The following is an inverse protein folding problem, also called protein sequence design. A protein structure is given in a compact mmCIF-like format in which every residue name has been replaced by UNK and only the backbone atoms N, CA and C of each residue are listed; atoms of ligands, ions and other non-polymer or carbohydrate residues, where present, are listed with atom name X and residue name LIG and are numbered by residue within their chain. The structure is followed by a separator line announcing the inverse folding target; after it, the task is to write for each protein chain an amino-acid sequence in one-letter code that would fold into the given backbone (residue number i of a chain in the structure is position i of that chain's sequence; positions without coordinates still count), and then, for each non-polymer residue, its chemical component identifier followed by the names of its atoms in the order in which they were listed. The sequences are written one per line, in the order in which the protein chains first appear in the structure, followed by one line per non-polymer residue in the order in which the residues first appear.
data_IF_239526358584
#
_entry.id   IF_239526358584
#
_cell.length_a   1.000
_cell.length_b   1.000
_cell.length_c   1.000
_cell.angle_alpha   90.00
_cell.angle_beta   90.00
_cell.angle_gamma   90.00
#
_symmetry.space_group_name_H-M   'P 1'
#
loop_
_entity.id
_entity.type
_entity.pdbx_description
1 polymer ?
#
# COMPACT_ATOMS: atom_id res chain seq x y z
N UNK A 1 0.82 -9.56 -16.15
CA UNK A 1 -0.44 -10.57 -16.93
C UNK A 1 -0.81 -10.04 -17.43
N UNK A 2 -1.72 -11.01 -18.79
CA UNK A 2 -2.58 -10.28 -19.98
C UNK A 2 -3.86 -10.35 -19.79
N UNK A 3 -3.85 -9.27 -20.46
CA UNK A 3 -5.59 -8.42 -20.02
C UNK A 3 -6.93 -10.13 -20.80
N UNK A 4 -6.34 -11.21 -21.32
CA UNK A 4 -7.14 -12.33 -21.06
C UNK A 4 -6.99 -13.31 -20.17
N UNK A 5 -5.86 -13.37 -19.41
CA UNK A 5 -5.77 -14.10 -18.14
C UNK A 5 -6.57 -13.18 -17.26
N UNK A 6 -6.45 -11.66 -16.89
CA UNK A 6 -7.22 -10.97 -16.05
C UNK A 6 -8.94 -11.71 -16.69
N UNK A 7 -9.45 -12.17 -17.97
CA UNK A 7 -10.39 -11.97 -18.62
C UNK A 7 -11.17 -13.19 -18.06
N UNK A 8 -10.21 -14.10 -17.75
CA UNK A 8 -10.59 -15.38 -17.40
C UNK A 8 -11.29 -15.84 -15.84
N UNK A 9 -10.03 -15.14 -14.88
CA UNK A 9 -10.04 -15.21 -13.82
C UNK A 9 -11.09 -14.45 -12.93
N UNK A 10 -11.51 -13.06 -13.99
CA UNK A 10 -12.69 -12.28 -13.00
C UNK A 10 -14.04 -12.45 -13.89
N UNK A 11 -14.01 -13.29 -15.13
CA UNK A 11 -15.00 -13.69 -15.51
C UNK A 11 -15.42 -12.61 -16.52
N UNK A 12 -15.33 -11.64 -16.64
CA UNK A 12 -15.20 -10.72 -17.28
C UNK A 12 -15.28 -11.04 -18.82
N UNK A 13 -15.94 -10.53 -19.70
CA UNK A 13 -15.67 -10.61 -21.43
C UNK A 13 -14.11 -9.75 -21.71
N UNK A 14 -13.62 -10.19 -22.41
CA UNK A 14 -12.23 -9.41 -22.46
C UNK A 14 -12.51 -8.28 -23.54
N UNK A 15 -13.29 -8.06 -23.94
CA UNK A 15 -13.48 -6.65 -24.35
C UNK A 15 -13.98 -5.61 -23.67
N UNK A 16 -14.44 -6.03 -22.60
CA UNK A 16 -15.24 -5.04 -21.29
C UNK A 16 -13.46 -4.96 -20.40
N UNK A 17 -12.81 -5.76 -20.43
CA UNK A 17 -11.17 -5.55 -19.90
C UNK A 17 -10.61 -4.71 -20.32
N UNK A 18 -10.34 -4.86 -21.85
CA UNK A 18 -9.62 -3.66 -22.57
C UNK A 18 -10.00 -2.59 -22.83
N UNK A 19 -11.28 -1.97 -22.80
CA UNK A 19 -11.97 -0.96 -22.60
C UNK A 19 -11.63 -0.60 -21.01
N UNK A 20 -12.03 -1.40 -20.09
CA UNK A 20 -11.57 -0.62 -18.44
C UNK A 20 -9.75 -0.12 -18.54
N UNK A 21 -9.07 -1.07 -19.14
CA UNK A 21 -7.92 -0.60 -18.90
C UNK A 21 -7.99 0.65 -19.57
N UNK A 22 -8.02 0.93 -20.69
CA UNK A 22 -8.04 2.19 -21.14
C UNK A 22 -8.22 3.14 -21.03
N UNK A 23 -9.27 2.76 -19.62
CA UNK A 23 -10.25 3.99 -18.79
C UNK A 23 -9.17 4.69 -17.76
N UNK A 24 -8.69 3.10 -17.62
CA UNK A 24 -7.66 3.65 -15.75
C UNK A 24 -6.61 4.23 -16.63
N UNK A 25 -5.72 3.34 -17.59
CA UNK A 25 -4.67 4.10 -18.47
C UNK A 25 -4.53 5.32 -18.37
N UNK A 26 -5.75 5.95 -18.77
CA UNK A 26 -5.96 7.25 -19.07
C UNK A 26 -6.61 8.18 -17.42
N UNK A 27 -6.94 7.56 -16.80
CA UNK A 27 -7.55 8.54 -15.40
C UNK A 27 -5.53 8.12 -14.59
N UNK A 28 -4.89 7.15 -14.92
CA UNK A 28 -3.37 7.16 -14.19
C UNK A 28 -2.50 8.16 -14.93
N UNK A 29 -2.51 8.72 -16.27
CA UNK A 29 -1.93 9.44 -17.08
C UNK A 29 -0.62 8.88 -17.74
N UNK A 30 -1.65 7.41 -18.00
CA UNK A 30 -0.15 6.42 -18.74
C UNK A 30 -0.43 6.29 -19.96
N UNK A 31 0.33 5.79 -20.71
CA UNK A 31 0.09 6.15 -22.03
C UNK A 31 -0.16 4.43 -22.32
N UNK A 32 -1.52 4.30 -23.31
CA UNK A 32 -1.61 2.56 -23.51
C UNK A 32 -0.78 1.86 -24.01
N UNK A 33 0.27 2.47 -24.68
CA UNK A 33 1.35 1.95 -25.86
C UNK A 33 2.50 1.32 -24.64
N UNK A 34 2.70 1.50 -23.78
CA UNK A 34 3.32 1.54 -22.80
C UNK A 34 3.16 -0.25 -22.34
N UNK A 35 2.05 -0.75 -22.53
CA UNK A 35 1.19 -2.13 -22.15
C UNK A 35 0.80 -3.11 -23.59
N UNK A 36 1.08 -2.56 -24.77
CA UNK A 36 0.08 -3.03 -25.89
C UNK A 36 1.05 -4.61 -26.44
N UNK A 37 0.32 -5.24 -26.32
CA UNK A 37 0.60 -6.57 -26.96
C UNK A 37 -0.05 -7.12 -27.95
N UNK A 38 0.16 -8.34 -28.09
CA UNK A 38 -0.87 -9.35 -29.26
C UNK A 38 -1.01 -10.69 -28.88
N UNK A 39 -1.94 -12.04 -29.12
CA UNK A 39 -1.88 -12.79 -28.75
C UNK A 39 -2.56 -13.96 -30.32
N UNK A 40 -2.35 -14.94 -30.20
CA UNK A 40 -2.66 -15.83 -31.43
C UNK A 40 -3.66 -16.19 -30.89
N UNK A 41 -5.32 -16.35 -31.40
CA UNK A 41 -6.04 -17.11 -31.51
C UNK A 41 -6.23 -18.40 -31.91
N UNK A 42 -7.33 -18.96 -31.46
CA UNK A 42 -7.58 -20.30 -32.32
C UNK A 42 -7.75 -20.56 -33.80
N UNK A 43 -8.07 -19.24 -34.51
CA UNK A 43 -7.83 -19.27 -35.74
C UNK A 43 -7.01 -18.91 -36.37
N UNK A 44 -5.47 -18.65 -35.67
CA UNK A 44 -4.47 -18.28 -36.06
C UNK A 44 -4.24 -16.86 -36.31
N UNK A 45 -5.47 -15.88 -35.99
CA UNK A 45 -5.38 -14.46 -35.86
C UNK A 45 -4.86 -13.53 -34.76
N UNK A 46 -3.76 -13.09 -35.43
CA UNK A 46 -3.07 -12.16 -33.83
C UNK A 46 -4.45 -10.67 -33.48
N UNK A 47 -4.76 -10.77 -32.55
CA UNK A 47 -5.48 -9.89 -32.11
C UNK A 47 -4.54 -9.08 -30.74
N UNK A 48 -5.33 -7.58 -30.79
CA UNK A 48 -4.25 -7.10 -29.56
C UNK A 48 -4.74 -7.64 -28.10
N UNK A 49 -3.88 -7.19 -27.04
CA UNK A 49 -3.76 -7.63 -26.07
C UNK A 49 -2.90 -6.24 -25.04
N UNK A 50 -3.53 -6.43 -23.95
CA UNK A 50 -2.53 -5.64 -22.65
C UNK A 50 -1.74 -6.60 -22.44
N UNK A 51 -0.76 -6.12 -21.85
CA UNK A 51 0.30 -7.04 -21.15
C UNK A 51 0.69 -5.72 -19.94
N UNK A 52 0.11 -6.37 -18.32
CA UNK A 52 0.23 -5.16 -17.73
C UNK A 52 1.17 -5.35 -16.67
N UNK A 53 1.58 -4.60 -15.66
CA UNK A 53 2.58 -5.02 -14.33
C UNK A 53 1.61 -5.06 -13.32
N UNK A 54 2.93 -5.46 -12.12
CA UNK A 54 1.92 -6.70 -10.73
C UNK A 54 1.07 -4.88 -10.45
N UNK A 55 1.45 -3.61 -10.54
CA UNK A 55 1.08 -2.87 -9.57
C UNK A 55 -0.70 -1.97 -10.51
N UNK A 56 -0.62 -2.02 -12.19
CA UNK A 56 -1.47 -2.07 -12.59
C UNK A 56 -2.61 -2.84 -12.81
N UNK A 57 -2.08 -4.45 -12.69
CA UNK A 57 -3.09 -5.28 -12.10
C UNK A 57 -4.36 -5.01 -11.18
N UNK A 58 -3.05 -5.11 -9.95
CA UNK A 58 -4.02 -4.60 -8.95
C UNK A 58 -5.12 -3.61 -8.67
N UNK A 59 -4.37 -2.35 -9.88
CA UNK A 59 -5.48 -1.40 -9.39
C UNK A 59 -6.85 -1.80 -10.27
N UNK A 60 -6.71 -2.55 -11.21
CA UNK A 60 -7.35 -2.92 -12.15
C UNK A 60 -8.52 -4.00 -11.69
N UNK A 61 -8.33 -5.25 -10.96
CA UNK A 61 -8.56 -5.77 -10.66
C UNK A 61 -9.29 -5.63 -9.15
N UNK A 62 -8.59 -4.40 -8.19
CA UNK A 62 -9.36 -3.65 -6.98
C UNK A 62 -10.41 -3.36 -7.69
N UNK A 63 -10.58 -2.22 -8.78
CA UNK A 63 -11.50 -1.84 -9.13
C UNK A 63 -12.85 -2.89 -9.54
N UNK A 64 -12.65 -3.71 -10.08
CA UNK A 64 -13.55 -4.74 -10.03
C UNK A 64 -14.29 -5.33 -8.86
N UNK A 65 -13.82 -5.48 -7.66
CA UNK A 65 -14.17 -6.48 -6.77
C UNK A 65 -14.24 -5.31 -5.59
N UNK A 66 -15.58 -4.86 -4.94
CA UNK A 66 -15.64 -4.29 -4.43
C UNK A 66 -14.83 -4.88 -2.61
N UNK A 67 -15.59 -6.04 -2.17
CA UNK A 67 -14.60 -6.22 -1.08
C UNK A 67 -13.21 -6.59 -1.27
N UNK A 68 -12.73 -6.69 -2.25
CA UNK A 68 -10.98 -6.66 -2.26
C UNK A 68 -10.99 -4.87 -2.06
N UNK A 69 -11.34 -4.08 -2.53
CA UNK A 69 -11.57 -2.55 -2.47
C UNK A 69 -11.42 -2.34 -0.94
N UNK A 70 -11.96 -2.78 0.07
CA UNK A 70 -12.60 -2.47 1.55
C UNK A 70 -11.42 -3.28 1.86
N UNK A 71 -11.54 -4.59 1.88
CA UNK A 71 -10.22 -4.94 2.73
C UNK A 71 -9.13 -4.15 2.55
N UNK A 72 -8.19 -3.63 1.36
CA UNK A 72 -7.27 -2.62 1.58
C UNK A 72 -7.54 -1.37 1.98
N UNK A 73 -8.42 -1.05 1.73
CA UNK A 73 -8.76 0.54 2.47
C UNK A 73 -8.80 0.29 3.78
N UNK A 74 -9.27 -1.34 4.81
CA UNK A 74 -9.25 -1.05 6.14
C UNK A 74 -8.15 -1.57 6.46
N UNK A 75 -7.16 -2.70 5.73
CA UNK A 75 -5.54 -2.51 6.25
C UNK A 75 -5.11 -2.09 5.84
N UNK A 76 -5.44 -0.57 5.13
CA UNK A 76 -4.30 0.45 5.28
C UNK A 76 -4.73 1.21 6.46
N UNK A 77 -5.73 1.75 6.69
CA UNK A 77 -6.32 2.38 7.88
C UNK A 77 -5.71 1.97 9.29
N UNK A 78 -5.57 0.39 9.40
CA UNK A 78 -5.08 -0.46 10.22
C UNK A 78 -3.71 0.06 10.93
N UNK A 79 -3.38 0.34 9.54
CA UNK A 79 -1.35 0.75 9.44
C UNK A 79 -2.05 2.08 9.48
N UNK A 80 -2.13 2.81 9.47
CA UNK A 80 -2.04 4.29 9.95
C UNK A 80 -2.57 4.03 11.62
N UNK A 81 -3.34 3.73 11.48
CA UNK A 81 -3.36 3.76 13.16
C UNK A 81 -2.45 3.13 14.23
N UNK A 82 -1.84 2.01 13.84
CA UNK A 82 -0.87 1.27 14.42
C UNK A 82 0.84 2.19 14.14
N UNK A 83 1.04 3.07 13.36
CA UNK A 83 2.42 3.91 13.39
C UNK A 83 1.84 4.91 14.03
N UNK A 84 0.81 5.74 14.23
CA UNK A 84 0.37 6.83 15.27
C UNK A 84 0.43 6.23 16.69
N UNK A 85 -0.34 5.14 17.14
CA UNK A 85 0.56 4.66 18.08
C UNK A 85 1.59 4.77 18.35
N UNK A 86 2.48 3.93 17.79
CA UNK A 86 3.75 3.84 18.08
C UNK A 86 4.78 5.04 18.15
N UNK A 87 4.56 6.40 17.52
CA UNK A 87 4.51 7.51 17.47
C UNK A 87 4.81 7.74 19.01
N UNK A 88 3.52 7.94 19.32
CA UNK A 88 2.98 8.46 20.62
C UNK A 88 3.76 7.49 21.73
N UNK A 89 4.15 6.21 21.86
CA UNK A 89 5.04 5.48 22.51
C UNK A 89 6.47 5.97 22.76
N UNK A 90 6.60 6.33 21.24
CA UNK A 90 8.32 6.79 21.49
C UNK A 90 8.59 7.95 22.51
N UNK A 91 7.75 8.86 22.27
CA UNK A 91 7.52 10.26 22.82
C UNK A 91 7.76 9.92 24.27
N UNK A 92 6.26 9.26 24.81
CA UNK A 92 6.56 9.01 26.29
C UNK A 92 7.53 8.08 26.81
N UNK A 93 8.02 7.28 26.33
CA UNK A 93 9.57 6.62 26.32
C UNK A 93 10.87 7.34 27.23
N UNK A 94 11.10 8.13 25.96
CA UNK A 94 12.23 9.25 25.97
C UNK A 94 11.34 10.05 27.09
N UNK A 95 10.75 10.47 27.06
CA UNK A 95 10.14 11.49 28.13
C UNK A 95 10.16 11.00 29.61
N UNK A 96 10.01 10.08 30.35
CA UNK A 96 10.46 9.61 31.21
C UNK A 96 11.62 8.77 31.63
N UNK A 97 12.09 8.38 30.17
CA UNK A 97 13.94 8.26 30.68
C UNK A 97 14.42 9.89 31.32
N UNK A 98 13.89 10.63 30.31
CA UNK A 98 14.52 12.03 30.82
C UNK A 98 14.05 12.78 31.86
N UNK A 99 13.07 12.43 32.66
CA UNK A 99 12.45 12.52 34.04
C UNK A 99 13.50 11.41 34.98
N UNK A 100 13.45 9.87 34.95
CA UNK A 100 14.68 9.43 35.60
C UNK A 100 15.59 10.34 35.83
N UNK A 101 16.32 10.51 35.02
CA UNK A 101 17.93 10.60 35.03
C UNK A 101 17.72 12.17 35.78
N UNK A 102 16.78 12.76 35.61
CA UNK A 102 17.17 14.34 36.30
C UNK A 102 16.54 13.74 37.64
N UNK A 103 15.70 12.88 38.06
CA UNK A 103 15.31 12.64 39.45
C UNK A 103 17.12 12.11 40.23
N UNK A 104 17.27 11.12 39.31
CA UNK A 104 18.77 10.26 40.10
C UNK A 104 19.62 11.55 40.28
N UNK A 105 20.00 12.51 38.98
CA UNK A 105 21.16 13.38 39.30
C UNK A 105 20.50 14.38 40.89
N UNK A 106 19.40 14.57 41.08
CA UNK A 106 18.96 15.59 42.17
C UNK A 106 18.94 14.61 43.57
N UNK A 107 18.94 13.49 43.27
CA UNK A 107 19.05 12.22 44.39
C UNK A 107 20.65 12.65 44.88
N UNK A 108 21.67 12.59 44.10
CA UNK A 108 23.32 12.74 44.14
C UNK A 108 23.45 13.85 44.31
N UNK A 109 23.29 14.84 44.25
CA UNK A 109 23.32 16.17 44.92
C UNK A 109 22.68 16.50 46.36
N UNK A 110 21.53 15.75 46.98
CA UNK A 110 20.91 15.73 47.87
C UNK A 110 21.94 15.13 48.91
N UNK A 111 22.48 14.23 48.48
CA UNK A 111 23.15 12.94 49.36
C UNK A 111 24.36 13.78 49.50
N UNK A 112 24.75 14.47 48.64
CA UNK A 112 26.31 14.93 49.09
C UNK A 112 26.29 16.28 49.65
N UNK A 113 25.29 16.90 49.90
CA UNK A 113 24.83 18.09 50.93
C UNK A 113 24.98 17.65 52.71
N UNK A 114 24.41 16.70 52.64
CA UNK A 114 24.38 16.28 54.27
C UNK A 114 25.41 15.59 54.76
N UNK A 115 26.77 15.42 54.33
CA UNK A 115 27.58 14.35 54.51
C UNK A 115 29.07 15.79 54.97
N UNK A 116 28.55 16.76 55.39
CA UNK A 116 29.33 18.18 55.08
C UNK A 116 29.15 19.00 56.93
N UNK A 117 28.09 19.15 57.45
CA UNK A 117 27.95 18.71 58.72
C UNK A 117 28.27 18.20 59.71
#
# INVERSE_FOLDING_TARGET
MSSREIAKLTGKRHTNVIRDIRTMLTGLKSEPRDFVGSYTDSTCRQLPCFNLPKRETLILVSGYSVELRARIIDRWMELEEQQAKTQVATITATEVSTMMAKYMAEMQETSSHKSCE
#
